data_IF_126321667109
#
_entry.id   IF_126321667109
#
_cell.length_a   1.000
_cell.length_b   1.000
_cell.length_c   1.000
_cell.angle_alpha   90.00
_cell.angle_beta   90.00
_cell.angle_gamma   90.00
#
_symmetry.space_group_name_H-M   'P 1'
#
loop_
_entity.id
_entity.type
_entity.pdbx_description
1 polymer ?
#
# COMPACT_ATOMS: atom_id res chain seq x y z
N UNK A 1 -11.52 -20.07 -32.48
CA UNK A 1 -11.41 -19.16 -31.78
C UNK A 1 -12.94 -18.55 -31.33
N UNK A 2 -12.88 -17.65 -30.17
CA UNK A 2 -14.52 -17.32 -29.95
C UNK A 2 -13.45 -15.70 -30.32
N UNK A 3 -14.30 -15.21 -30.91
CA UNK A 3 -14.35 -13.48 -31.07
C UNK A 3 -14.62 -12.73 -29.43
N UNK A 4 -13.61 -11.87 -29.49
CA UNK A 4 -13.08 -11.31 -27.54
C UNK A 4 -14.35 -9.99 -28.37
N UNK A 5 -14.55 -9.60 -26.76
CA UNK A 5 -15.39 -8.51 -26.64
C UNK A 5 -14.53 -7.48 -26.83
N UNK A 6 -14.90 -6.37 -27.28
CA UNK A 6 -14.22 -4.78 -27.22
C UNK A 6 -14.10 -4.24 -25.73
N UNK A 7 -12.79 -3.81 -25.65
CA UNK A 7 -12.37 -4.07 -23.89
C UNK A 7 -11.76 -5.12 -23.38
N UNK A 8 -12.38 -6.09 -24.17
CA UNK A 8 -12.17 -7.58 -22.86
C UNK A 8 -9.99 -7.28 -22.57
N UNK A 9 -10.26 -7.28 -21.35
CA UNK A 9 -8.95 -7.74 -20.65
C UNK A 9 -8.43 -8.88 -20.64
N UNK A 10 -7.10 -9.69 -20.90
CA UNK A 10 -6.57 -10.99 -21.16
C UNK A 10 -5.14 -11.19 -20.37
N UNK A 11 -5.07 -12.09 -19.47
CA UNK A 11 -3.69 -12.50 -19.32
C UNK A 11 -3.12 -12.75 -20.44
N UNK A 12 -1.69 -12.51 -20.62
CA UNK A 12 -0.92 -12.88 -21.66
C UNK A 12 0.43 -13.10 -21.66
N UNK A 13 0.68 -14.35 -21.43
CA UNK A 13 2.18 -14.60 -21.15
C UNK A 13 3.32 -14.00 -22.59
N UNK A 14 3.15 -13.86 -23.87
CA UNK A 14 3.56 -13.22 -24.96
C UNK A 14 4.26 -12.18 -24.70
N UNK A 15 5.27 -11.33 -25.42
CA UNK A 15 6.29 -10.46 -25.22
C UNK A 15 5.71 -9.18 -26.44
N UNK A 16 4.91 -9.21 -26.79
CA UNK A 16 4.15 -8.33 -28.10
C UNK A 16 2.69 -8.31 -27.94
N UNK A 17 1.39 -7.13 -27.98
CA UNK A 17 0.18 -7.45 -28.43
C UNK A 17 -0.40 -8.33 -29.56
N UNK A 18 -0.95 -8.91 -29.35
CA UNK A 18 -1.23 -9.57 -31.03
C UNK A 18 -2.22 -8.58 -31.77
N UNK A 19 -2.00 -8.67 -33.25
CA UNK A 19 -3.15 -8.15 -34.14
C UNK A 19 -4.25 -7.71 -33.04
N UNK A 20 -4.97 -6.75 -33.39
CA UNK A 20 -6.26 -5.87 -32.65
C UNK A 20 -6.59 -5.94 -31.31
N UNK A 21 -5.32 -6.39 -30.39
CA UNK A 21 -4.99 -5.74 -29.15
C UNK A 21 -4.05 -5.05 -28.29
N UNK A 22 -3.99 -4.67 -27.48
CA UNK A 22 -2.83 -3.63 -27.06
C UNK A 22 -2.39 -3.84 -25.30
N UNK A 23 -1.20 -3.46 -25.00
CA UNK A 23 -0.81 -3.96 -23.89
C UNK A 23 -1.70 -2.58 -23.03
N UNK A 24 -2.07 -2.77 -21.59
CA UNK A 24 -2.77 -2.02 -20.55
C UNK A 24 -1.31 -1.31 -19.79
N UNK A 25 -0.80 -0.33 -20.68
CA UNK A 25 0.21 0.02 -20.11
C UNK A 25 -0.20 1.90 -19.95
N UNK A 26 -1.44 2.37 -20.18
CA UNK A 26 -2.02 3.91 -20.12
C UNK A 26 -1.75 3.90 -20.98
N UNK A 27 -1.68 4.18 -22.02
CA UNK A 27 -1.66 4.78 -23.16
C UNK A 27 -2.79 5.57 -23.78
N UNK A 28 -2.24 7.08 -24.03
CA UNK A 28 -3.57 7.39 -25.02
C UNK A 28 -4.11 6.99 -26.22
N UNK A 29 -5.44 6.59 -26.67
CA UNK A 29 -5.62 6.35 -28.27
C UNK A 29 -6.25 7.61 -28.66
N UNK A 30 -6.57 7.60 -30.16
CA UNK A 30 -7.37 8.29 -30.54
C UNK A 30 -8.82 7.99 -30.51
N UNK A 31 -9.79 8.65 -30.09
CA UNK A 31 -11.14 8.13 -30.58
C UNK A 31 -12.00 8.40 -32.00
N UNK A 32 -11.03 8.69 -32.73
CA UNK A 32 -11.82 8.71 -33.72
C UNK A 32 -11.51 7.47 -34.85
N UNK A 33 -10.55 6.60 -34.37
CA UNK A 33 -9.97 5.37 -35.00
C UNK A 33 -10.39 4.13 -33.84
N UNK A 34 -11.15 4.72 -32.79
CA UNK A 34 -11.49 3.82 -31.61
C UNK A 34 -13.08 3.69 -30.91
N UNK A 35 -13.79 4.65 -31.84
CA UNK A 35 -15.37 4.89 -31.18
C UNK A 35 -15.88 3.91 -30.23
N UNK A 36 -15.87 2.70 -31.12
CA UNK A 36 -16.43 1.29 -30.05
C UNK A 36 -16.03 0.89 -28.85
N UNK A 37 -14.20 1.25 -28.53
CA UNK A 37 -13.94 1.56 -27.38
C UNK A 37 -13.96 2.33 -26.52
N UNK A 38 -14.10 3.48 -26.85
CA UNK A 38 -13.95 5.08 -26.31
C UNK A 38 -15.53 4.75 -25.42
N UNK A 39 -16.69 4.28 -26.60
CA UNK A 39 -18.31 4.14 -26.15
C UNK A 39 -18.28 3.29 -24.67
N UNK A 40 -17.09 2.40 -24.54
CA UNK A 40 -17.12 2.09 -23.06
C UNK A 40 -16.60 2.29 -22.27
N UNK A 41 -15.16 2.90 -22.84
CA UNK A 41 -14.54 3.29 -21.55
C UNK A 41 -14.78 4.98 -21.07
N UNK A 42 -15.48 5.63 -21.88
CA UNK A 42 -14.90 7.16 -22.19
C UNK A 42 -13.37 7.52 -21.50
N UNK A 43 -13.33 8.74 -20.60
CA UNK A 43 -12.02 8.95 -19.95
C UNK A 43 -11.93 8.54 -18.35
N UNK A 44 -12.27 6.74 -18.37
CA UNK A 44 -12.05 6.24 -16.99
C UNK A 44 -11.05 6.19 -16.51
N UNK A 45 -9.92 6.15 -17.60
CA UNK A 45 -8.78 5.33 -17.72
C UNK A 45 -7.87 6.54 -18.10
N UNK A 46 -8.21 7.78 -18.30
CA UNK A 46 -7.97 9.34 -18.83
C UNK A 46 -8.33 9.32 -20.31
N UNK A 47 -7.26 10.34 -20.63
CA UNK A 47 -7.52 11.41 -22.00
C UNK A 47 -8.59 12.76 -22.25
N UNK A 48 -8.50 13.30 -22.80
CA UNK A 48 -9.23 14.40 -22.97
C UNK A 48 -11.31 14.24 -23.37
N UNK A 49 -11.22 13.19 -23.83
CA UNK A 49 -12.32 12.44 -24.13
C UNK A 49 -13.06 13.28 -25.61
N UNK A 50 -12.23 13.94 -25.84
CA UNK A 50 -12.80 14.67 -27.49
C UNK A 50 -11.63 14.03 -28.39
N UNK A 51 -10.17 14.15 -28.32
CA UNK A 51 -9.89 13.40 -29.42
C UNK A 51 -9.15 12.29 -28.95
N UNK A 52 -8.65 12.30 -27.64
CA UNK A 52 -7.87 11.18 -27.03
C UNK A 52 -8.85 10.49 -25.62
N UNK A 53 -8.52 9.07 -25.52
CA UNK A 53 -8.77 8.56 -24.15
C UNK A 53 -7.87 7.62 -23.97
N UNK A 54 -7.82 6.88 -22.91
CA UNK A 54 -6.89 6.33 -22.17
C UNK A 54 -7.39 4.66 -21.83
N UNK A 55 -5.96 4.03 -22.32
CA UNK A 55 -5.92 2.48 -21.57
C UNK A 55 -5.80 2.34 -20.39
N UNK A 56 -6.34 1.31 -19.85
CA UNK A 56 -5.99 0.95 -18.62
C UNK A 56 -4.71 0.47 -18.10
N UNK A 57 -3.95 0.77 -17.14
CA UNK A 57 -2.46 0.96 -16.65
C UNK A 57 -2.27 -0.39 -15.37
N UNK A 58 -1.75 -1.48 -15.60
CA UNK A 58 -1.59 -2.42 -15.42
C UNK A 58 -0.69 -2.82 -14.82
N UNK A 59 0.24 -2.26 -15.17
CA UNK A 59 2.03 -2.52 -14.65
C UNK A 59 1.91 -2.13 -12.77
N UNK A 60 2.54 -3.20 -12.50
CA UNK A 60 2.41 -3.27 -11.01
C UNK A 60 1.38 -3.24 -10.06
N UNK A 61 0.54 -3.76 -10.70
CA UNK A 61 -0.70 -3.66 -10.47
C UNK A 61 -1.38 -5.15 -10.16
N UNK A 62 -2.64 -5.50 -9.50
CA UNK A 62 -3.37 -6.66 -9.03
C UNK A 62 -4.88 -6.12 -9.08
N UNK A 63 -5.39 -6.91 -10.63
CA UNK A 63 -6.45 -6.53 -10.85
C UNK A 63 -7.61 -7.09 -10.01
N UNK A 64 -8.62 -6.12 -9.07
CA UNK A 64 -9.84 -6.18 -8.45
C UNK A 64 -11.00 -5.75 -8.69
N UNK A 65 -12.47 -6.30 -8.32
CA UNK A 65 -13.43 -6.19 -8.85
C UNK A 65 -14.05 -5.08 -8.30
N UNK A 66 -14.37 -3.81 -9.32
CA UNK A 66 -15.22 -2.81 -8.75
C UNK A 66 -16.30 -2.57 -8.31
N UNK A 67 -17.03 -2.03 -7.43
CA UNK A 67 -18.37 -2.00 -6.92
C UNK A 67 -18.31 -2.04 -5.20
N UNK A 68 -19.39 -1.71 -4.38
CA UNK A 68 -19.41 -1.65 -3.02
C UNK A 68 -20.21 -2.94 -2.88
N UNK A 69 -19.71 -3.95 -1.92
CA UNK A 69 -20.13 -4.88 -1.33
C UNK A 69 -20.39 -4.70 0.52
N UNK A 70 -20.96 -5.43 1.02
CA UNK A 70 -21.45 -5.77 2.79
C UNK A 70 -20.10 -5.60 3.32
N UNK A 71 -19.63 -4.89 3.86
CA UNK A 71 -18.32 -5.01 4.28
C UNK A 71 -17.24 -4.24 4.12
N UNK A 72 -17.15 -4.26 2.55
CA UNK A 72 -16.18 -3.97 1.73
C UNK A 72 -16.26 -2.38 1.35
N UNK A 73 -14.98 -1.65 1.41
CA UNK A 73 -13.98 -0.74 1.33
C UNK A 73 -14.81 -0.27 -0.35
N UNK A 74 -15.63 0.67 -0.67
CA UNK A 74 -16.18 1.24 -2.17
C UNK A 74 -14.80 1.34 -3.04
N UNK A 75 -15.19 0.96 -4.43
CA UNK A 75 -14.11 0.94 -5.33
C UNK A 75 -14.71 1.32 -6.54
N UNK A 76 -14.35 2.44 -6.89
CA UNK A 76 -15.00 2.89 -8.88
C UNK A 76 -14.26 2.50 -9.39
N UNK A 77 -13.98 1.78 -10.81
CA UNK A 77 -13.37 1.27 -12.10
C UNK A 77 -12.94 2.29 -12.10
N UNK A 78 -11.53 1.62 -12.59
CA UNK A 78 -10.38 2.82 -12.54
C UNK A 78 -9.87 3.01 -12.25
N UNK A 79 -10.22 3.05 -10.42
CA UNK A 79 -9.42 3.62 -9.35
C UNK A 79 -8.17 3.10 -8.89
N UNK A 80 -6.68 3.77 -9.08
CA UNK A 80 -5.72 3.00 -8.58
C UNK A 80 -5.31 2.89 -7.07
N UNK A 81 -5.22 1.79 -6.31
CA UNK A 81 -4.81 2.41 -4.86
C UNK A 81 -3.87 0.93 -4.57
N UNK A 82 -3.67 0.79 -3.27
CA UNK A 82 -2.10 -0.26 -3.03
C UNK A 82 -1.13 0.57 -3.09
N UNK A 83 -0.16 0.00 -2.14
CA UNK A 83 1.43 0.33 -2.21
C UNK A 83 2.38 -0.98 -1.82
N UNK A 84 3.37 -0.99 -2.93
CA UNK A 84 4.38 -1.95 -3.23
C UNK A 84 5.01 -2.21 -1.72
N UNK A 85 5.44 -0.53 -1.22
CA UNK A 85 6.43 -0.67 -0.01
C UNK A 85 5.54 0.07 1.21
N UNK A 86 5.70 -0.47 2.38
CA UNK A 86 4.99 0.45 3.35
C UNK A 86 6.49 0.78 4.64
N UNK A 87 6.37 1.86 5.13
CA UNK A 87 7.46 2.57 5.88
C UNK A 87 6.32 2.58 7.60
N UNK A 88 7.34 0.98 8.01
CA UNK A 88 6.87 1.45 9.51
C UNK A 88 6.78 2.40 10.64
N UNK A 89 5.85 3.02 10.50
CA UNK A 89 5.86 4.36 11.82
C UNK A 89 5.24 3.93 12.89
N UNK A 90 5.90 4.91 13.86
CA UNK A 90 5.30 5.07 15.32
C UNK A 90 3.84 4.40 15.57
N UNK A 91 2.95 5.06 14.79
CA UNK A 91 1.83 4.84 14.65
C UNK A 91 1.17 3.59 13.95
N UNK A 92 2.27 2.84 13.70
CA UNK A 92 1.55 1.70 13.51
C UNK A 92 2.26 0.45 14.12
N UNK A 93 2.92 1.01 15.39
CA UNK A 93 3.39 -0.60 16.27
C UNK A 93 1.86 -0.64 17.46
N UNK A 94 2.00 -1.73 17.92
CA UNK A 94 0.78 -1.28 19.29
C UNK A 94 1.55 -0.89 20.24
N UNK A 95 0.44 -0.18 20.77
CA UNK A 95 0.98 0.26 22.23
C UNK A 95 1.55 -0.56 23.28
N UNK A 96 2.78 -0.18 23.63
CA UNK A 96 3.18 -0.82 24.36
C UNK A 96 3.77 -0.32 25.56
N UNK A 97 4.53 -0.75 26.67
CA UNK A 97 5.11 0.01 28.05
C UNK A 97 6.15 -0.35 28.22
N UNK A 98 7.34 -0.08 28.81
CA UNK A 98 8.53 -0.37 29.34
C UNK A 98 8.16 -0.08 30.88
N UNK A 99 7.74 -0.78 31.73
CA UNK A 99 7.59 -0.88 33.23
C UNK A 99 9.04 -0.87 33.82
N UNK A 100 9.33 0.35 34.23
CA UNK A 100 10.62 -0.10 35.65
C UNK A 100 10.52 -0.97 36.62
N UNK A 101 10.84 -2.00 36.33
CA UNK A 101 11.02 -2.78 37.47
C UNK A 101 12.31 -2.41 38.50
N UNK A 102 11.74 -2.08 40.16
CA UNK A 102 12.44 -1.62 41.01
C UNK A 102 12.22 -2.82 42.62
N UNK A 103 13.19 -2.71 43.20
CA UNK A 103 13.00 -3.35 44.83
C UNK A 103 12.82 -2.53 45.40
N UNK A 104 11.83 -2.83 46.63
CA UNK A 104 12.34 -2.49 48.22
C UNK A 104 12.70 -2.05 48.98
N UNK A 105 13.89 -3.13 48.83
CA UNK A 105 15.23 -3.72 49.46
C UNK A 105 16.22 -2.27 49.78
N UNK A 106 16.81 -2.23 50.10
CA UNK A 106 17.76 -1.19 50.43
C UNK A 106 18.59 -1.81 49.49
N UNK A 107 19.90 -0.57 48.63
CA UNK A 107 20.43 -0.41 48.26
C UNK A 107 21.71 -1.01 48.19
N UNK A 108 22.63 -2.30 48.08
CA UNK A 108 23.47 -2.45 48.68
C UNK A 108 24.91 -2.48 47.44
N UNK A 109 24.46 -1.96 46.26
CA UNK A 109 25.57 -2.31 45.45
C UNK A 109 25.85 -0.55 44.29
N UNK A 110 26.70 -0.18 43.85
CA UNK A 110 26.94 1.33 43.11
C UNK A 110 27.20 1.11 41.80
N UNK A 111 26.65 -0.48 41.37
CA UNK A 111 26.49 -0.59 39.72
C UNK A 111 25.40 -0.78 39.56
N UNK A 112 24.97 -0.51 37.99
CA UNK A 112 23.71 -0.91 37.59
C UNK A 112 23.81 -2.71 37.09
N UNK A 113 25.14 -2.97 37.09
CA UNK A 113 25.53 -3.94 36.06
C UNK A 113 24.48 -5.74 36.74
N UNK A 114 23.33 -6.28 36.22
CA UNK A 114 22.90 -7.15 36.74
C UNK A 114 22.19 -7.03 38.19
N UNK A 115 22.06 -5.57 38.44
CA UNK A 115 21.14 -5.00 39.37
C UNK A 115 19.72 -4.36 39.22
N UNK A 116 18.79 -4.17 39.83
CA UNK A 116 17.67 -3.35 39.98
C UNK A 116 17.70 -2.04 40.81
N UNK A 117 17.07 -0.43 40.51
CA UNK A 117 16.66 0.05 40.84
C UNK A 117 16.43 -0.29 42.43
N UNK A 118 16.42 0.42 43.24
CA UNK A 118 16.43 -0.02 44.81
C UNK A 118 16.32 1.07 45.78
N UNK A 119 15.52 0.76 46.65
CA UNK A 119 15.33 1.56 48.05
C UNK A 119 16.19 2.33 48.20
N UNK A 120 16.48 3.75 48.71
CA UNK A 120 17.76 4.71 49.24
C UNK A 120 18.01 4.76 50.79
N UNK A 121 19.24 4.09 51.09
CA UNK A 121 19.34 4.24 52.57
C UNK A 121 20.04 5.92 52.66
N UNK A 122 18.93 6.45 53.75
CA UNK A 122 19.33 8.06 54.26
C UNK A 122 18.87 9.00 52.58
N UNK A 123 18.60 8.23 51.94
CA UNK A 123 18.95 9.25 50.44
C UNK A 123 17.21 9.04 49.45
N UNK A 124 16.73 10.44 49.54
CA UNK A 124 15.70 10.78 48.43
C UNK A 124 15.84 10.31 46.97
N UNK A 125 15.33 9.36 46.63
CA UNK A 125 15.57 8.96 44.98
C UNK A 125 14.42 9.62 44.56
N UNK A 126 13.90 10.27 44.74
CA UNK A 126 12.33 11.15 43.63
C UNK A 126 12.06 12.29 44.63
N UNK A 127 11.63 13.14 43.92
CA UNK A 127 10.92 14.45 44.46
C UNK A 127 9.92 14.93 43.40
N UNK A 128 8.84 15.91 43.94
CA UNK A 128 7.66 16.19 43.69
C UNK A 128 8.05 16.84 41.83
N UNK A 129 7.42 16.32 40.55
CA UNK A 129 7.48 16.34 39.26
C UNK A 129 7.50 17.63 38.90
N UNK A 130 7.61 18.76 39.34
CA UNK A 130 7.60 20.37 38.79
C UNK A 130 8.93 20.77 39.57
N UNK A 131 9.41 21.47 38.63
CA UNK A 131 9.74 21.44 37.25
C UNK A 131 10.41 20.15 37.19
N UNK A 132 9.55 19.32 36.16
CA UNK A 132 10.33 18.05 35.34
C UNK A 132 11.28 18.06 34.53
N UNK A 133 12.68 17.42 34.50
CA UNK A 133 13.78 17.15 34.04
C UNK A 133 13.63 16.08 33.15
N UNK A 134 13.85 15.90 31.93
CA UNK A 134 14.06 14.27 31.58
C UNK A 134 15.24 13.47 31.62
N UNK A 135 15.09 12.86 32.29
CA UNK A 135 16.04 11.61 32.47
C UNK A 135 16.99 11.62 30.77
N UNK A 136 18.68 11.14 31.33
CA UNK A 136 18.83 11.01 29.65
C UNK A 136 18.32 10.05 29.01
N UNK A 137 18.40 10.33 27.60
CA UNK A 137 17.67 9.68 26.26
C UNK A 137 18.64 8.15 26.49
N UNK A 138 19.52 8.12 27.18
CA UNK A 138 20.91 6.50 27.42
C UNK A 138 19.69 6.15 27.71
N UNK A 139 18.99 6.12 28.97
CA UNK A 139 18.46 4.82 29.76
C UNK A 139 17.96 4.18 29.56
N UNK A 140 16.82 4.80 28.27
CA UNK A 140 16.20 4.18 27.37
C UNK A 140 16.28 4.11 25.77
N UNK A 141 17.22 4.06 24.95
CA UNK A 141 17.33 3.75 23.68
C UNK A 141 16.39 3.24 22.88
N UNK A 142 15.56 4.45 21.97
CA UNK A 142 14.72 4.08 20.95
C UNK A 142 15.28 2.97 19.84
N UNK A 143 13.95 1.97 19.79
CA UNK A 143 14.67 1.01 19.62
C UNK A 143 13.37 0.89 18.15
N UNK A 144 13.88 0.82 16.83
CA UNK A 144 13.00 0.69 15.53
C UNK A 144 13.58 1.74 14.10
N UNK A 145 13.83 1.65 13.16
CA UNK A 145 14.32 2.53 12.41
C UNK A 145 13.52 3.22 11.46
N UNK A 146 12.29 2.99 11.38
CA UNK A 146 11.63 3.65 10.20
C UNK A 146 11.68 3.06 9.07
N UNK A 147 11.81 2.26 9.15
CA UNK A 147 12.86 1.13 7.41
C UNK A 147 11.63 0.79 6.95
N UNK A 148 11.14 1.27 5.47
CA UNK A 148 10.41 0.56 4.56
C UNK A 148 10.37 -0.77 4.66
N UNK A 149 9.41 -2.14 4.14
CA UNK A 149 9.50 -2.86 3.65
C UNK A 149 8.26 -3.00 2.84
N UNK A 150 8.98 -4.44 1.92
CA UNK A 150 7.85 -4.70 1.01
C UNK A 150 6.76 -5.04 1.44
N UNK A 151 5.83 -4.83 0.59
CA UNK A 151 4.38 -5.24 0.61
C UNK A 151 3.74 -6.37 -0.42
N UNK A 152 4.76 -6.71 -1.01
CA UNK A 152 4.69 -7.84 -2.21
C UNK A 152 4.60 -9.37 -1.60
N UNK A 153 3.14 -9.47 -1.94
CA UNK A 153 2.70 -11.31 -2.15
C UNK A 153 3.88 -11.69 -3.30
N UNK A 154 4.33 -13.10 -3.11
CA UNK A 154 4.56 -13.67 -4.27
C UNK A 154 3.96 -13.60 -5.60
N UNK A 155 4.55 -13.55 -6.67
CA UNK A 155 3.63 -13.18 -7.67
C UNK A 155 4.75 -13.56 -8.99
N UNK A 156 4.38 -13.37 -10.33
CA UNK A 156 4.20 -14.04 -11.68
C UNK A 156 4.37 -12.94 -12.42
N UNK A 157 5.45 -12.42 -13.42
CA UNK A 157 4.75 -11.34 -14.16
C UNK A 157 4.07 -11.86 -15.00
N UNK A 158 2.97 -11.15 -15.69
CA UNK A 158 2.30 -11.94 -17.01
C UNK A 158 1.81 -10.81 -17.69
N UNK A 159 1.57 -10.25 -19.15
CA UNK A 159 1.17 -9.14 -19.62
C UNK A 159 -0.11 -9.24 -19.62
N UNK A 160 -0.94 -7.97 -19.32
CA UNK A 160 -2.37 -7.54 -19.59
C UNK A 160 -2.42 -6.91 -20.89
N UNK A 161 -3.47 -7.68 -21.47
CA UNK A 161 -3.78 -7.16 -23.03
C UNK A 161 -5.13 -6.61 -23.21
N UNK A 162 -5.60 -5.64 -23.73
CA UNK A 162 -7.30 -5.24 -24.31
C UNK A 162 -7.61 -5.43 -25.29
N UNK A 163 -8.25 -6.12 -26.11
CA UNK A 163 -8.77 -6.10 -27.27
C UNK A 163 -9.68 -4.59 -27.50
N UNK A 164 -8.77 -3.93 -28.97
CA UNK A 164 -9.18 -2.38 -29.10
C UNK A 164 -10.44 -3.01 -30.32
N UNK A 165 -11.00 -4.34 -31.61
CA UNK A 165 -11.50 -4.69 -31.88
C UNK A 165 -12.03 -5.84 -31.44
N UNK A 166 -13.36 -6.19 -32.01
CA UNK A 166 -14.17 -7.58 -31.30
C UNK A 166 -15.70 -7.42 -31.25
N UNK A 167 -16.37 -8.26 -30.93
CA UNK A 167 -17.68 -8.01 -30.48
C UNK A 167 -18.34 -6.97 -29.84
N UNK A 168 -19.27 -6.10 -30.12
CA UNK A 168 -19.65 -5.11 -28.79
C UNK A 168 -20.49 -5.85 -27.89
N UNK A 169 -19.84 -5.28 -26.63
CA UNK A 169 -20.54 -5.74 -25.80
C UNK A 169 -22.45 -5.49 -25.58
N UNK A 170 -22.84 -5.55 -26.33
CA UNK A 170 -24.86 -5.24 -26.35
C UNK A 170 -25.71 -5.59 -24.59
N UNK A 171 -25.84 -4.62 -24.07
CA UNK A 171 -27.22 -4.98 -23.25
C UNK A 171 -28.33 -5.41 -23.16
N UNK A 172 -28.70 -5.94 -24.56
CA UNK A 172 -30.04 -5.83 -25.21
C UNK A 172 -29.41 -7.46 -25.98
#
# INVERSE_FOLDING_TARGET
>A
MSEPFVGEIRMFAGNFAPRGWAFCDGQLLAVSQNDALFSLFGTIYGGDGRTTFGLPDMRGRLPIHAGTGPGLSPRRLGAKSGAENVTLTVNQLPSHTHPLQASTTLGEAVSPQGNVLAAGDGINHYTASDPFTQMSSQMVTHTGGSRSHTNLMPFLCVNFIVALFGIYPSRH
#
